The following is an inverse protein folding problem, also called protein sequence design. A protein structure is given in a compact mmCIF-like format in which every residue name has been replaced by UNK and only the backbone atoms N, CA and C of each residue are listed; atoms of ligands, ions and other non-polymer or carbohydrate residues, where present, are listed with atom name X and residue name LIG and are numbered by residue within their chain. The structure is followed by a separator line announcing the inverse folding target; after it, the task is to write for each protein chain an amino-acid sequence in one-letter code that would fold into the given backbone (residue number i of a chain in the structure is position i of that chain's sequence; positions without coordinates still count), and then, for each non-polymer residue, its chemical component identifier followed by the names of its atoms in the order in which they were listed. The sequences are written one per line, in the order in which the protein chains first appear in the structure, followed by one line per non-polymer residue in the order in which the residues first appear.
data_IF_526883528117
#
_entry.id   IF_526883528117
#
_cell.length_a   1.000
_cell.length_b   1.000
_cell.length_c   1.000
_cell.angle_alpha   90.00
_cell.angle_beta   90.00
_cell.angle_gamma   90.00
#
_symmetry.space_group_name_H-M   'P 1'
#
loop_
_entity.id
_entity.type
_entity.pdbx_description
1 polymer ?
#
# COMPACT_ATOMS: atom_id res chain seq x y z
N UNK A 1 8.78 24.22 1.49
CA UNK A 1 7.92 23.67 0.68
C UNK A 1 7.75 22.34 2.17
N UNK A 2 6.15 22.17 2.69
CA UNK A 2 5.73 20.90 3.57
C UNK A 2 5.95 19.85 3.85
N UNK A 3 6.48 19.30 4.52
CA UNK A 3 6.87 17.80 4.86
C UNK A 3 5.77 17.31 4.06
N UNK A 4 4.46 16.96 3.98
CA UNK A 4 3.13 16.46 3.61
C UNK A 4 2.79 17.12 2.20
N UNK A 5 2.73 16.24 1.54
CA UNK A 5 1.76 16.14 0.14
C UNK A 5 0.46 16.19 -0.24
N UNK A 6 -0.18 15.57 0.54
CA UNK A 6 -1.65 15.30 0.76
C UNK A 6 -2.01 15.18 2.50
N UNK A 7 -2.48 15.85 2.82
CA UNK A 7 -3.76 15.25 4.32
C UNK A 7 -4.90 15.62 4.02
N UNK A 8 -5.56 14.84 4.74
CA UNK A 8 -7.08 15.04 4.69
C UNK A 8 -7.56 14.85 6.37
N UNK A 9 -8.69 15.51 6.39
CA UNK A 9 -9.29 15.82 7.68
C UNK A 9 -10.84 15.61 7.37
N UNK A 10 -11.40 14.35 7.87
CA UNK A 10 -13.23 14.15 8.63
C UNK A 10 -13.15 14.00 7.37
N UNK A 11 -12.95 13.48 5.82
CA UNK A 11 -13.01 13.50 4.77
C UNK A 11 -14.23 12.22 4.33
N UNK A 12 -15.26 12.72 3.91
CA UNK A 12 -16.70 11.80 3.68
C UNK A 12 -17.38 11.85 2.39
N UNK A 13 -17.33 10.90 1.66
CA UNK A 13 -18.25 10.59 0.76
C UNK A 13 -19.23 9.85 1.05
N UNK A 14 -20.65 10.66 0.47
CA UNK A 14 -21.73 9.94 0.26
C UNK A 14 -22.40 10.01 -0.76
N UNK A 15 -22.84 8.75 -1.42
CA UNK A 15 -23.90 8.18 -2.75
C UNK A 15 -24.71 8.10 -2.43
N UNK A 16 -25.71 8.81 -2.59
CA UNK A 16 -27.33 9.12 -1.63
C UNK A 16 -27.27 8.37 -0.07
N UNK A 17 -27.66 7.31 -0.26
CA UNK A 17 -27.82 7.08 1.54
C UNK A 17 -26.46 6.23 2.04
N UNK A 18 -25.98 5.94 0.90
CA UNK A 18 -24.12 5.07 1.21
C UNK A 18 -23.26 5.94 1.53
N UNK A 19 -23.38 5.70 2.48
CA UNK A 19 -21.57 7.06 3.21
C UNK A 19 -20.02 5.65 2.82
N UNK A 20 -19.72 5.73 1.64
CA UNK A 20 -18.74 5.17 0.94
C UNK A 20 -17.22 5.48 1.55
N UNK A 21 -17.40 6.70 2.42
CA UNK A 21 -16.07 7.15 3.34
C UNK A 21 -16.58 8.22 4.50
N UNK A 22 -16.04 7.42 5.27
CA UNK A 22 -16.53 7.96 6.63
C UNK A 22 -15.27 9.04 7.93
N UNK A 23 -15.37 10.44 7.70
CA UNK A 23 -14.16 10.75 8.26
C UNK A 23 -13.23 10.70 8.31
N UNK A 24 -12.43 10.23 6.56
CA UNK A 24 -11.21 9.39 6.80
C UNK A 24 -10.24 10.65 7.16
N UNK A 25 -9.09 10.57 7.81
CA UNK A 25 -7.71 11.42 7.84
C UNK A 25 -6.28 10.73 7.66
N UNK A 26 -5.72 10.98 6.54
CA UNK A 26 -4.20 10.80 6.32
C UNK A 26 -3.53 11.49 6.06
N UNK A 27 -1.88 11.49 5.90
CA UNK A 27 -0.99 12.18 5.45
C UNK A 27 0.01 11.45 4.98
N UNK A 28 0.06 11.97 3.60
CA UNK A 28 1.46 11.47 2.90
C UNK A 28 2.51 12.40 2.96
N UNK A 29 3.43 11.63 3.24
CA UNK A 29 4.41 12.66 3.23
C UNK A 29 5.71 12.86 1.66
N UNK A 30 6.48 13.65 1.01
CA UNK A 30 6.96 13.97 -0.27
C UNK A 30 8.16 12.37 -0.06
N UNK A 31 8.05 12.10 -1.48
CA UNK A 31 9.04 10.88 -2.07
C UNK A 31 8.62 9.61 -1.30
N UNK A 32 7.71 9.57 -0.40
CA UNK A 32 7.53 8.41 -0.25
C UNK A 32 6.05 7.39 -0.84
N UNK A 33 6.63 6.25 -0.77
CA UNK A 33 4.80 5.18 -0.87
C UNK A 33 4.33 4.87 -0.15
N UNK A 34 2.68 5.53 0.13
CA UNK A 34 2.17 5.55 0.70
C UNK A 34 0.88 4.57 0.01
N UNK A 35 1.08 3.28 0.54
CA UNK A 35 -0.17 2.02 0.48
C UNK A 35 -1.65 2.19 1.14
N UNK A 36 -2.51 2.34 0.59
CA UNK A 36 -3.70 2.66 0.82
C UNK A 36 -4.49 1.00 0.93
N UNK A 37 -4.86 0.71 1.66
CA UNK A 37 -4.75 -1.11 2.02
C UNK A 37 -6.13 -0.95 2.54
N UNK A 38 -6.93 -2.22 1.77
CA UNK A 38 -8.38 -2.25 2.49
C UNK A 38 -8.82 -3.70 1.34
N UNK A 39 -9.81 -3.98 1.93
CA UNK A 39 -10.73 -4.96 0.57
C UNK A 39 -11.73 -4.70 -0.20
N UNK A 40 -11.91 -5.37 -1.37
CA UNK A 40 -12.93 -4.61 -2.16
C UNK A 40 -14.14 -4.20 -1.63
N UNK A 41 -14.52 -2.80 -2.25
CA UNK A 41 -15.90 -1.99 -1.36
C UNK A 41 -15.05 -1.32 -0.01
N UNK A 42 -13.94 -1.39 0.35
CA UNK A 42 -13.39 -0.65 1.23
C UNK A 42 -13.51 0.96 1.64
N UNK A 43 -13.72 1.40 0.47
CA UNK A 43 -13.96 3.12 -0.67
C UNK A 43 -12.25 3.19 -0.90
N UNK A 44 -11.54 2.60 -1.03
CA UNK A 44 -10.05 2.88 -2.02
C UNK A 44 -10.34 3.67 -3.07
N UNK A 45 -10.95 3.15 -4.17
CA UNK A 45 -11.25 3.99 -5.37
C UNK A 45 -11.75 5.07 -5.10
N UNK A 46 -13.15 4.92 -4.11
CA UNK A 46 -13.63 6.28 -3.60
C UNK A 46 -12.94 7.53 -3.23
N UNK A 47 -11.42 7.11 -2.37
CA UNK A 47 -10.67 8.05 -1.63
C UNK A 47 -9.78 9.07 -2.59
N UNK A 48 -9.32 7.75 -4.02
CA UNK A 48 -8.35 8.33 -4.95
C UNK A 48 -9.09 8.97 -5.78
N UNK A 49 -10.63 9.24 -5.75
CA UNK A 49 -11.39 9.88 -6.98
C UNK A 49 -11.36 11.25 -6.02
N UNK A 50 -11.83 11.28 -5.31
CA UNK A 50 -11.77 12.54 -4.05
C UNK A 50 -10.65 13.83 -4.33
N UNK A 51 -9.67 13.00 -4.15
CA UNK A 51 -8.00 13.47 -4.07
C UNK A 51 -7.80 13.91 -5.72
N UNK A 52 -8.03 12.95 -6.80
CA UNK A 52 -7.84 13.18 -7.96
C UNK A 52 -8.44 14.42 -8.53
N UNK A 53 -9.74 14.78 -8.01
CA UNK A 53 -10.59 15.64 -8.15
C UNK A 53 -12.11 14.85 -9.66
N UNK A 54 -12.10 13.60 -9.69
CA UNK A 54 -13.06 12.94 -10.30
C UNK A 54 -14.34 12.61 -9.80
N UNK A 55 -14.04 13.04 -8.03
CA UNK A 55 -15.25 13.35 -7.42
C UNK A 55 -14.88 14.12 -6.23
N UNK A 56 -16.37 14.80 -5.79
CA UNK A 56 -16.32 15.90 -4.83
C UNK A 56 -16.68 15.44 -3.54
N UNK A 57 -16.13 15.74 -2.46
CA UNK A 57 -15.97 15.17 -1.20
C UNK A 57 -17.65 15.82 -0.47
N UNK A 58 -18.49 14.96 0.60
CA UNK A 58 -19.74 15.61 0.82
C UNK A 58 -19.30 16.56 1.86
N UNK A 59 -18.11 15.81 2.58
CA UNK A 59 -17.85 17.07 3.86
C UNK A 59 -16.51 16.32 4.18
N UNK A 60 -15.68 17.69 4.92
CA UNK A 60 -14.19 17.47 5.23
C UNK A 60 -13.10 18.39 4.22
N UNK A 61 -11.78 18.15 4.49
CA UNK A 61 -11.02 19.59 4.14
C UNK A 61 -10.20 17.76 3.23
N UNK A 62 -9.34 18.52 2.03
CA UNK A 62 -8.17 18.16 1.47
C UNK A 62 -7.47 19.03 1.54
N UNK A 63 -6.07 19.17 1.54
CA UNK A 63 -4.82 19.50 1.65
C UNK A 63 -3.95 18.84 0.69
N UNK A 64 -3.72 19.72 -0.99
CA UNK A 64 -2.91 18.94 -1.58
C UNK A 64 -1.66 19.88 -1.71
N UNK A 65 -0.31 19.54 -2.05
CA UNK A 65 0.78 20.39 -2.23
C UNK A 65 1.00 21.52 -0.89
N UNK A 66 0.09 21.71 0.08
CA UNK A 66 0.13 22.57 1.38
C UNK A 66 -0.92 23.42 0.78
N UNK A 67 -2.16 23.42 -0.05
CA UNK A 67 -3.22 24.25 -0.76
C UNK A 67 -4.30 23.61 0.04
N UNK A 68 -5.73 24.32 0.33
CA UNK A 68 -6.24 23.72 0.67
C UNK A 68 -7.87 24.58 0.62
N UNK A 69 -7.66 25.93 -0.71
CA UNK A 69 -8.71 26.54 -0.98
C UNK A 69 -8.66 25.28 -2.45
N UNK A 70 -10.32 25.07 -2.49
CA UNK A 70 -10.62 24.38 -3.91
C UNK A 70 -9.89 24.70 -5.02
N UNK A 71 -9.88 25.95 -5.19
CA UNK A 71 -9.70 26.44 -6.78
C UNK A 71 -8.12 26.62 -6.99
N UNK A 72 -7.05 26.68 -5.61
CA UNK A 72 -5.77 26.24 -6.21
C UNK A 72 -5.69 24.72 -5.76
N UNK A 73 -6.29 24.21 -4.89
CA UNK A 73 -6.19 22.39 -5.52
C UNK A 73 -6.11 22.21 -6.70
N UNK A 74 -7.53 22.60 -7.22
CA UNK A 74 -7.59 21.88 -8.90
C UNK A 74 -6.31 22.78 -10.07
N UNK A 75 -5.35 23.82 -9.94
CA UNK A 75 -4.28 23.98 -10.10
C UNK A 75 -3.25 22.48 -9.75
N UNK A 76 -3.02 22.58 -8.78
CA UNK A 76 -2.31 21.74 -7.86
C UNK A 76 -2.27 20.02 -8.68
N UNK A 77 -3.67 20.26 -9.15
CA UNK A 77 -4.00 18.22 -9.70
C UNK A 77 -3.28 18.62 -11.09
N UNK A 78 -2.79 19.60 -11.28
CA UNK A 78 -1.86 19.56 -12.93
C UNK A 78 -0.51 18.66 -12.46
N UNK A 79 0.31 19.06 -11.46
CA UNK A 79 1.12 18.02 -10.99
C UNK A 79 0.53 16.47 -10.40
N UNK A 80 -0.01 16.27 -10.20
CA UNK A 80 -0.35 15.11 -10.08
C UNK A 80 -0.77 13.92 -11.56
N UNK A 81 0.23 12.74 -11.69
CA UNK A 81 -0.45 11.97 -11.98
C UNK A 81 -1.54 10.70 -11.74
N UNK A 82 -2.49 10.46 -12.84
CA UNK A 82 -3.49 9.44 -12.03
C UNK A 82 -4.02 8.45 -12.81
N UNK A 83 -4.47 7.60 -12.04
CA UNK A 83 -4.43 6.04 -12.88
C UNK A 83 -5.28 5.04 -11.92
N UNK A 84 -6.91 5.27 -12.67
CA UNK A 84 -7.94 5.06 -11.61
C UNK A 84 -8.66 4.02 -12.18
N UNK A 85 -8.95 3.13 -11.99
CA UNK A 85 -9.73 1.97 -12.53
C UNK A 85 -8.84 1.36 -13.95
N UNK A 86 -9.67 1.57 -14.80
CA UNK A 86 -8.77 1.25 -16.42
C UNK A 86 -8.07 2.17 -16.86
N UNK A 87 -6.81 2.01 -17.61
CA UNK A 87 -6.05 3.21 -18.17
C UNK A 87 -6.63 3.85 -19.54
N UNK A 88 -6.89 4.91 -19.35
CA UNK A 88 -7.34 6.07 -20.18
C UNK A 88 -6.65 6.10 -21.07
N UNK A 89 -6.55 5.54 -22.21
CA UNK A 89 -5.94 5.33 -23.83
C UNK A 89 -6.72 5.06 -24.87
N UNK A 90 -6.41 5.38 -26.35
CA UNK A 90 -6.99 5.03 -27.62
C UNK A 90 -6.57 4.06 -28.32
N UNK A 91 -7.82 2.99 -27.53
CA UNK A 91 -7.28 1.42 -28.36
C UNK A 91 -7.27 1.54 -30.00
N UNK A 92 -7.57 2.24 -30.81
CA UNK A 92 -6.81 2.23 -32.45
C UNK A 92 -6.06 3.03 -32.55
N UNK A 93 -5.07 3.80 -31.34
CA UNK A 93 -3.55 4.57 -31.99
C UNK A 93 -2.84 3.51 -30.75
N UNK A 94 -1.58 3.35 -31.49
CA UNK A 94 -0.19 2.56 -30.94
C UNK A 94 -0.12 3.41 -29.78
N UNK A 95 1.05 2.57 -28.89
CA UNK A 95 1.61 3.33 -27.96
C UNK A 95 2.24 5.01 -27.79
N UNK A 96 3.51 4.68 -28.67
CA UNK A 96 3.30 6.20 -28.80
C UNK A 96 2.61 7.03 -29.19
N UNK A 97 1.40 7.18 -29.93
CA UNK A 97 0.17 7.87 -30.63
C UNK A 97 -0.37 8.10 -29.32
N UNK A 98 -0.43 7.25 -28.58
CA UNK A 98 -1.18 7.17 -27.21
C UNK A 98 -0.67 8.60 -26.00
N UNK A 99 0.80 8.32 -26.06
CA UNK A 99 1.63 8.85 -25.13
C UNK A 99 1.68 10.49 -25.81
N UNK A 100 1.99 10.64 -27.24
CA UNK A 100 1.83 12.11 -27.90
C UNK A 100 0.72 12.36 -27.58
N UNK A 101 -0.54 11.74 -27.65
CA UNK A 101 -1.92 12.35 -27.49
C UNK A 101 -2.01 13.08 -26.19
N UNK A 102 -1.34 12.41 -25.10
CA UNK A 102 -1.30 12.59 -23.87
C UNK A 102 -0.57 14.08 -23.21
N UNK A 103 1.07 14.11 -24.13
CA UNK A 103 1.59 15.30 -24.12
C UNK A 103 1.32 16.03 -24.67
N UNK A 104 0.26 16.27 -25.85
CA UNK A 104 -0.35 17.35 -26.03
C UNK A 104 -1.20 17.96 -25.57
N UNK A 105 -1.77 16.88 -24.88
CA UNK A 105 -3.33 17.58 -24.03
C UNK A 105 -2.58 18.08 -22.81
N UNK A 106 -1.74 17.38 -22.14
CA UNK A 106 -0.82 18.06 -20.64
C UNK A 106 0.00 19.47 -21.42
N UNK A 107 -0.06 20.49 -22.57
CA UNK A 107 0.91 20.98 -23.08
C UNK A 107 2.46 20.96 -22.62
N UNK A 108 2.57 19.86 -22.72
CA UNK A 108 4.30 19.50 -22.72
C UNK A 108 4.92 19.79 -23.79
N UNK A 109 6.28 20.55 -23.75
CA UNK A 109 6.89 20.89 -25.03
C UNK A 109 7.86 20.02 -25.43
N UNK A 110 8.27 19.83 -26.99
CA UNK A 110 8.77 18.52 -27.53
C UNK A 110 8.81 17.16 -27.42
N UNK A 111 9.33 16.72 -27.85
CA UNK A 111 8.90 14.98 -28.21
C UNK A 111 9.81 14.26 -27.52
N UNK A 112 10.89 14.80 -27.05
CA UNK A 112 11.54 14.43 -26.29
C UNK A 112 11.46 13.50 -24.85
N UNK A 113 10.39 13.85 -24.16
CA UNK A 113 9.48 13.35 -23.06
C UNK A 113 8.46 11.56 -23.48
N UNK A 114 8.62 11.93 -24.86
CA UNK A 114 7.74 10.78 -25.23
C UNK A 114 8.54 9.21 -25.24
N UNK A 115 9.88 9.89 -26.10
CA UNK A 115 10.57 8.80 -25.72
C UNK A 115 11.68 8.09 -24.62
N UNK A 116 11.31 9.34 -23.38
CA UNK A 116 12.06 8.79 -22.14
C UNK A 116 10.92 8.39 -21.51
N UNK A 117 9.07 8.28 -21.69
CA UNK A 117 8.64 7.76 -21.42
C UNK A 117 8.53 6.16 -21.58
N UNK A 118 8.07 5.90 -22.72
CA UNK A 118 8.45 4.75 -23.57
C UNK A 118 9.53 3.85 -23.09
N UNK A 119 11.02 4.93 -22.68
CA UNK A 119 12.24 4.24 -22.13
C UNK A 119 11.37 3.78 -20.55
N UNK A 120 11.36 4.47 -20.20
CA UNK A 120 11.02 4.54 -18.46
C UNK A 120 10.16 3.11 -18.11
N UNK A 121 9.02 3.38 -18.91
CA UNK A 121 7.60 2.02 -18.50
C UNK A 121 7.97 1.09 -19.71
N UNK A 122 9.08 0.59 -20.20
CA UNK A 122 9.33 -0.36 -20.86
C UNK A 122 8.94 -0.78 -21.75
N UNK A 123 8.08 0.46 -22.66
CA UNK A 123 7.30 -0.24 -23.73
C UNK A 123 8.17 0.49 -25.54
N UNK A 124 8.99 0.63 -25.44
CA UNK A 124 9.99 0.92 -26.40
C UNK A 124 9.81 0.14 -27.66
N UNK A 125 9.97 -1.18 -27.12
CA UNK A 125 9.68 -2.48 -28.28
C UNK A 125 8.45 -2.64 -29.06
N UNK A 126 7.31 -1.81 -28.02
CA UNK A 126 6.07 -2.17 -28.53
C UNK A 126 5.70 -0.58 -29.20
N UNK A 127 6.53 0.17 -29.01
CA UNK A 127 5.97 1.63 -29.16
C UNK A 127 5.19 2.11 -30.50
N UNK A 128 5.18 0.82 -31.76
CA UNK A 128 4.29 0.96 -32.84
C UNK A 128 2.96 -0.25 -32.89
N UNK A 129 2.95 -1.14 -31.58
CA UNK A 129 1.80 -2.00 -31.53
C UNK A 129 0.96 -1.00 -31.43
N UNK A 130 -0.76 -1.35 -31.77
CA UNK A 130 -1.55 -1.18 -31.42
C UNK A 130 -2.13 -0.88 -29.84
N UNK A 131 -2.72 -0.12 -29.09
CA UNK A 131 -3.12 -0.59 -27.62
C UNK A 131 -3.91 -1.25 -27.70
N UNK A 132 -4.74 -1.99 -28.16
CA UNK A 132 -5.53 -2.63 -27.97
C UNK A 132 -5.13 -3.86 -28.34
N UNK A 133 -4.06 -4.81 -28.84
CA UNK A 133 -3.16 -5.82 -28.43
C UNK A 133 -2.25 -5.85 -27.98
N UNK A 134 -2.07 -5.06 -26.72
CA UNK A 134 -1.73 -5.00 -25.52
C UNK A 134 -1.91 -6.22 -24.43
N UNK A 135 -1.04 -6.62 -24.21
CA UNK A 135 -1.25 -7.57 -22.98
C UNK A 135 -1.94 -6.72 -21.36
N UNK A 136 -2.17 -7.05 -20.74
CA UNK A 136 -2.42 -6.57 -19.52
C UNK A 136 -1.79 -5.73 -18.39
N UNK A 137 -0.40 -6.39 -18.68
CA UNK A 137 0.47 -5.52 -17.76
C UNK A 137 0.81 -4.64 -19.05
N UNK A 138 1.28 -4.40 -20.40
CA UNK A 138 1.74 -3.50 -20.62
C UNK A 138 0.29 -2.02 -21.62
N UNK A 139 -0.60 -2.47 -21.07
CA UNK A 139 -1.67 -1.23 -20.60
C UNK A 139 -1.90 -0.93 -19.39
N UNK A 140 -1.60 -1.39 -18.28
CA UNK A 140 -1.06 -0.79 -17.34
C UNK A 140 0.16 0.06 -17.22
N UNK A 141 0.93 -0.33 -17.75
CA UNK A 141 2.72 0.38 -17.83
C UNK A 141 2.67 1.64 -18.77
N UNK A 142 0.97 1.41 -20.14
CA UNK A 142 1.11 2.92 -21.10
C UNK A 142 -0.06 3.29 -19.93
N UNK A 143 -0.66 2.68 -19.43
CA UNK A 143 -1.64 3.92 -18.46
C UNK A 143 -0.76 4.81 -17.59
N UNK A 144 0.06 4.07 -17.24
CA UNK A 144 1.04 4.93 -16.18
C UNK A 144 2.21 5.83 -16.80
N UNK A 145 2.64 5.03 -17.99
CA UNK A 145 3.35 6.17 -18.79
C UNK A 145 2.16 7.84 -19.09
N UNK A 146 1.00 7.35 -19.37
CA UNK A 146 -0.05 8.92 -19.73
C UNK A 146 0.34 9.75 -18.57
N UNK A 147 -0.11 8.88 -17.06
CA UNK A 147 0.12 9.22 -15.82
C UNK A 147 1.55 9.94 -15.46
N UNK A 148 2.40 9.60 -16.06
CA UNK A 148 3.64 10.28 -15.90
C UNK A 148 3.64 11.71 -16.90
N UNK A 149 3.35 11.85 -18.11
CA UNK A 149 3.38 13.01 -18.61
C UNK A 149 3.64 14.11 -18.24
N UNK A 150 4.65 14.58 -17.86
CA UNK A 150 4.60 16.23 -17.43
C UNK A 150 5.76 15.72 -16.34
N UNK A 151 6.09 14.41 -16.00
CA UNK A 151 6.92 14.64 -15.21
C UNK A 151 6.31 14.83 -13.37
N UNK A 152 5.05 14.20 -12.99
CA UNK A 152 4.15 14.39 -12.02
C UNK A 152 4.95 14.30 -10.53
N UNK A 153 4.65 15.35 -9.13
CA UNK A 153 5.22 15.32 -8.30
C UNK A 153 4.64 13.92 -7.33
N UNK A 154 3.03 14.24 -7.81
CA UNK A 154 2.37 12.60 -6.69
C UNK A 154 1.98 11.99 -8.02
N UNK A 155 1.77 10.37 -7.76
CA UNK A 155 1.03 10.15 -8.46
C UNK A 155 0.14 8.99 -7.62
N UNK A 156 -1.09 9.05 -7.70
CA UNK A 156 -2.58 8.29 -7.58
C UNK A 156 -2.51 7.17 -8.46
N UNK A 157 -2.45 6.33 -7.67
CA UNK A 157 -2.52 4.78 -8.64
C UNK A 157 -3.74 4.13 -7.96
N UNK A 158 -4.86 3.20 -8.47
CA UNK A 158 -6.08 2.36 -8.33
C UNK A 158 -5.64 1.20 -8.69
N UNK A 159 -5.47 0.20 -7.72
CA UNK A 159 -4.50 -1.33 -8.02
C UNK A 159 -3.74 -1.59 -8.48
N UNK A 160 -2.69 -0.93 -9.17
CA UNK A 160 -1.52 -0.74 -10.39
C UNK A 160 -1.02 -2.29 -10.96
N UNK A 161 -1.22 -3.17 -9.72
CA UNK A 161 -0.52 -4.63 -10.29
C UNK A 161 -1.37 -5.31 -10.43
N UNK A 162 -3.11 -5.14 -10.18
CA UNK A 162 -3.95 -6.20 -10.22
C UNK A 162 -4.29 -6.85 -11.75
N UNK A 163 -4.18 -8.21 -10.89
CA UNK A 163 -4.26 -9.13 -12.67
C UNK A 163 -2.99 -9.22 -13.03
N UNK A 164 -2.08 -8.50 -12.82
CA UNK A 164 -0.75 -9.04 -13.52
C UNK A 164 -0.38 -10.44 -13.29
N UNK A 165 0.64 -10.94 -14.24
CA UNK A 165 1.12 -11.88 -14.17
C UNK A 165 2.35 -11.96 -12.94
N UNK A 166 2.79 -12.78 -12.33
CA UNK A 166 4.48 -12.79 -11.30
C UNK A 166 5.52 -11.71 -11.91
N UNK A 167 5.70 -11.84 -12.85
CA UNK A 167 6.74 -11.05 -13.59
C UNK A 167 6.24 -9.88 -14.27
N UNK A 168 5.15 -9.52 -14.10
CA UNK A 168 4.69 -8.05 -14.43
C UNK A 168 4.63 -7.14 -13.19
N UNK A 169 4.21 -8.26 -11.62
CA UNK A 169 4.25 -7.62 -10.66
C UNK A 169 5.55 -7.26 -10.17
N UNK A 170 6.82 -7.80 -10.58
CA UNK A 170 7.86 -7.53 -10.19
C UNK A 170 8.37 -6.46 -10.84
N UNK A 171 7.89 -6.22 -11.97
CA UNK A 171 8.59 -5.34 -13.25
C UNK A 171 7.63 -3.61 -12.88
N UNK A 172 6.25 -4.16 -12.33
CA UNK A 172 5.98 -2.97 -12.27
C UNK A 172 6.35 -2.09 -10.81
N UNK A 173 6.49 -2.65 -9.55
CA UNK A 173 7.20 -3.01 -8.04
C UNK A 173 8.44 -1.85 -8.54
N UNK A 174 9.36 -2.26 -9.03
CA UNK A 174 10.46 -2.24 -9.20
C UNK A 174 10.54 -0.72 -10.39
N UNK A 175 9.49 -0.65 -11.05
CA UNK A 175 8.83 0.69 -11.90
C UNK A 175 8.38 1.99 -11.14
N UNK A 176 7.50 1.68 -10.25
CA UNK A 176 7.30 2.23 -9.08
C UNK A 176 8.65 2.87 -8.07
N UNK A 177 9.58 1.53 -7.37
CA UNK A 177 10.23 2.34 -6.71
C UNK A 177 11.49 2.99 -6.98
N UNK A 178 11.62 2.73 -8.46
CA UNK A 178 12.77 3.59 -9.14
C UNK A 178 11.92 5.27 -9.22
N UNK A 179 10.86 5.22 -9.94
CA UNK A 179 10.00 6.46 -9.79
C UNK A 179 9.92 7.25 -8.47
N UNK A 180 9.94 6.41 -7.55
CA UNK A 180 9.79 7.07 -6.04
C UNK A 180 11.30 7.88 -5.72
N UNK A 181 12.46 6.58 -5.97
CA UNK A 181 13.45 6.76 -4.82
C UNK A 181 14.54 7.67 -5.91
N UNK A 182 14.28 7.88 -6.90
CA UNK A 182 15.08 8.40 -8.42
C UNK A 182 14.44 9.67 -8.80
N UNK A 183 13.45 9.81 -9.22
CA UNK A 183 12.96 11.01 -9.67
C UNK A 183 12.08 11.46 -8.27
N UNK A 184 11.87 11.08 -6.97
CA UNK A 184 11.28 11.81 -5.82
C UNK A 184 10.54 11.99 -6.66
N UNK A 185 9.23 11.27 -7.30
CA UNK A 185 8.18 11.12 -7.42
C UNK A 185 6.73 10.31 -5.55
N UNK A 186 6.12 10.97 -5.31
CA UNK A 186 5.18 10.84 -4.41
C UNK A 186 4.27 9.42 -4.85
N UNK A 187 3.88 8.73 -3.97
CA UNK A 187 3.23 7.54 -4.97
C UNK A 187 2.17 7.10 -3.72
N UNK A 188 0.86 7.84 -4.21
CA UNK A 188 -0.05 6.51 -3.27
C UNK A 188 -0.72 6.16 -4.38
N UNK A 189 -1.06 4.72 -3.73
CA UNK A 189 -1.17 3.40 -4.47
C UNK A 189 -2.72 2.83 -3.71
N UNK A 190 -3.48 2.07 -3.95
CA UNK A 190 -4.52 1.11 -4.03
C UNK A 190 -4.35 -0.05 -3.76
N UNK A 191 -3.86 -1.04 -2.79
CA UNK A 191 -3.78 -2.24 -3.22
C UNK A 191 -5.05 -3.17 -2.15
N UNK A 192 -4.99 -4.56 -2.46
CA UNK A 192 -5.63 -5.55 -1.70
C UNK A 192 -4.87 -7.00 -1.58
N UNK A 193 -3.42 -6.58 -2.26
CA UNK A 193 -2.45 -7.49 -2.26
C UNK A 193 -1.37 -6.74 -1.18
N UNK A 194 -1.59 -7.58 0.17
CA UNK A 194 -0.36 -6.59 1.28
C UNK A 194 1.00 -7.11 0.71
N UNK A 195 1.19 -8.54 0.69
CA UNK A 195 2.57 -9.04 -0.18
C UNK A 195 3.26 -7.82 -0.90
N UNK A 196 3.03 -7.33 -1.78
CA UNK A 196 3.72 -6.78 -2.56
C UNK A 196 3.55 -5.01 -2.23
N UNK A 197 2.58 -4.86 -1.20
CA UNK A 197 2.84 -3.66 -0.57
C UNK A 197 3.93 -3.45 0.78
N UNK A 198 4.05 -4.55 1.61
CA UNK A 198 5.10 -4.67 2.45
C UNK A 198 6.17 -4.86 1.41
N UNK A 199 6.86 -5.27 0.18
CA UNK A 199 7.89 -4.95 -0.71
C UNK A 199 8.26 -3.43 -1.11
N UNK A 200 7.45 -2.53 -1.27
CA UNK A 200 7.19 -1.24 -1.53
C UNK A 200 7.09 0.03 -0.74
N UNK A 201 5.89 0.00 -0.03
CA UNK A 201 5.57 0.73 0.79
C UNK A 201 6.00 1.24 1.77
N UNK A 202 6.00 2.59 2.43
CA UNK A 202 7.13 3.14 3.56
C UNK A 202 6.03 3.64 4.84
N UNK A 203 4.53 3.78 4.17
CA UNK A 203 3.40 4.13 5.36
C UNK A 203 2.38 3.28 4.48
N UNK A 204 1.57 2.81 5.26
CA UNK A 204 0.23 1.74 5.12
C UNK A 204 -0.84 2.90 5.78
N UNK A 205 -2.25 3.02 5.25
CA UNK A 205 -3.22 3.44 5.64
C UNK A 205 -4.59 2.23 5.52
N UNK A 206 -4.87 1.50 6.59
CA UNK A 206 -5.83 0.74 6.09
C UNK A 206 -7.23 1.00 6.47
N UNK A 207 -8.06 0.39 5.54
CA UNK A 207 -9.44 1.09 5.22
C UNK A 207 -10.17 0.14 5.27
N UNK A 208 -11.47 -0.32 6.21
CA UNK A 208 -12.24 -1.07 6.63
C UNK A 208 -13.67 -0.18 6.52
N UNK A 209 -14.87 -0.72 5.64
CA UNK A 209 -16.12 0.04 5.16
C UNK A 209 -16.28 1.69 5.12
N UNK A 210 -15.12 2.27 4.87
CA UNK A 210 -15.13 3.57 4.42
C UNK A 210 -14.37 4.27 5.24
N UNK A 211 -13.80 3.28 6.74
CA UNK A 211 -13.55 4.31 7.81
C UNK A 211 -11.63 3.73 7.39
N UNK A 212 -11.35 5.05 8.23
CA UNK A 212 -9.77 4.71 7.96
C UNK A 212 -9.29 3.72 9.84
N UNK A 213 -8.88 2.59 9.45
CA UNK A 213 -8.45 1.61 10.71
C UNK A 213 -7.38 2.61 11.23
N UNK A 214 -6.47 2.32 10.63
CA UNK A 214 -5.18 3.31 11.19
C UNK A 214 -4.31 3.41 9.92
N UNK A 215 -3.40 4.28 9.90
CA UNK A 215 -2.12 4.81 9.76
C UNK A 215 -0.93 4.83 10.53
N UNK A 216 -0.07 3.90 9.43
CA UNK A 216 1.32 3.42 10.33
C UNK A 216 2.56 3.56 9.54
N UNK A 217 4.02 3.77 9.90
CA UNK A 217 4.96 3.46 9.16
C UNK A 217 5.40 2.33 9.02
N UNK A 218 6.16 1.78 7.62
CA UNK A 218 6.75 0.43 7.87
C UNK A 218 7.74 0.46 9.00
N UNK A 219 8.18 1.19 9.43
CA UNK A 219 9.45 1.19 10.59
C UNK A 219 8.32 0.49 11.65
N UNK A 220 7.27 1.47 12.22
CA UNK A 220 6.65 1.21 13.38
C UNK A 220 5.73 -0.24 13.16
N UNK A 221 5.35 -0.90 11.85
CA UNK A 221 4.97 -1.92 11.58
C UNK A 221 5.97 -3.52 11.74
N UNK A 222 6.70 -3.19 11.64
CA UNK A 222 8.12 -4.09 12.23
C UNK A 222 8.27 -4.24 13.36
N UNK A 223 8.28 -3.03 14.17
CA UNK A 223 8.54 -3.20 15.75
C UNK A 223 7.12 -3.68 16.34
N UNK A 224 6.15 -3.38 15.54
CA UNK A 224 4.99 -4.04 16.28
C UNK A 224 4.78 -5.61 15.76
N UNK A 225 5.24 -5.96 14.73
CA UNK A 225 5.31 -7.26 14.48
C UNK A 225 6.43 -7.85 14.40
N UNK A 226 7.26 -7.31 15.89
CA UNK A 226 8.60 -8.10 16.24
C UNK A 226 8.78 -9.75 16.04
N UNK A 227 9.63 -10.12 15.94
CA UNK A 227 9.96 -11.96 15.59
C UNK A 227 9.07 -12.37 17.15
N UNK A 228 8.29 -13.62 16.74
CA UNK A 228 7.90 -14.42 17.84
C UNK A 228 8.30 -15.69 17.62
N UNK A 229 8.37 -16.30 19.05
CA UNK A 229 8.63 -17.61 19.03
C UNK A 229 7.23 -18.48 19.07
N UNK A 230 7.01 -19.30 18.36
CA UNK A 230 5.62 -20.15 17.94
C UNK A 230 6.37 -21.67 18.90
N UNK A 231 5.67 -21.90 20.32
CA UNK A 231 6.20 -23.44 20.33
C UNK A 231 4.80 -24.25 21.23
N UNK A 232 4.80 -25.11 20.41
CA UNK A 232 3.74 -26.40 21.44
C UNK A 232 4.72 -27.35 22.03
N UNK A 233 3.91 -27.65 23.14
CA UNK A 233 4.39 -28.72 24.33
C UNK A 233 3.45 -29.47 24.27
N UNK A 234 4.34 -30.61 25.52
CA UNK A 234 3.40 -31.66 26.06
C UNK A 234 2.23 -31.11 26.93
N UNK A 235 2.97 -30.11 27.84
CA UNK A 235 2.43 -29.42 29.58
C UNK A 235 2.54 -27.81 28.95
N UNK A 236 1.93 -27.46 28.65
CA UNK A 236 1.60 -25.56 28.04
C UNK A 236 1.66 -25.00 29.58
N UNK A 237 0.89 -25.44 30.40
CA UNK A 237 0.56 -24.58 32.05
C UNK A 237 2.04 -24.54 32.56
N UNK A 238 2.71 -25.49 32.85
CA UNK A 238 4.05 -26.05 33.17
C UNK A 238 4.84 -24.98 32.69
N UNK A 239 4.58 -25.15 31.39
CA UNK A 239 5.77 -24.46 30.35
C UNK A 239 5.36 -23.26 30.47
N UNK A 240 4.34 -22.70 30.66
CA UNK A 240 4.08 -20.77 30.82
C UNK A 240 4.53 -20.63 32.21
N UNK A 241 4.39 -21.49 33.13
CA UNK A 241 4.93 -21.12 34.12
C UNK A 241 6.82 -20.97 34.59
N UNK A 242 7.05 -21.85 33.79
CA UNK A 242 8.95 -21.81 33.58
C UNK A 242 9.81 -20.10 32.68
N UNK A 243 8.41 -19.99 31.57
CA UNK A 243 8.93 -19.00 30.97
C UNK A 243 9.29 -17.98 31.75
N UNK A 244 8.15 -17.82 32.42
CA UNK A 244 8.27 -16.31 33.96
C UNK A 244 9.16 -16.75 34.81
N UNK A 245 9.65 -18.08 35.07
CA UNK A 245 10.39 -18.01 36.82
C UNK A 245 11.62 -18.20 35.87
N UNK A 246 12.30 -18.65 35.07
CA UNK A 246 13.48 -19.25 34.47
C UNK A 246 14.12 -18.08 33.69
N UNK A 247 13.36 -17.91 32.81
CA UNK A 247 13.95 -16.68 31.40
C UNK A 247 13.48 -15.14 31.74
N UNK A 248 12.42 -14.97 32.74
CA UNK A 248 11.48 -13.65 33.21
C UNK A 248 10.84 -13.49 31.92
N UNK A 249 10.28 -14.21 31.21
CA UNK A 249 9.65 -13.74 29.85
C UNK A 249 8.37 -13.68 30.25
N UNK A 250 7.69 -12.87 30.76
CA UNK A 250 6.09 -12.52 30.44
C UNK A 250 5.35 -11.74 29.28
N UNK A 251 5.98 -11.69 27.97
CA UNK A 251 5.28 -11.21 27.26
C UNK A 251 5.14 -12.43 26.14
N UNK A 252 4.04 -13.23 26.76
CA UNK A 252 3.29 -14.23 25.92
C UNK A 252 2.23 -14.12 26.14
N UNK A 253 1.60 -15.03 24.66
CA UNK A 253 0.40 -15.40 24.74
C UNK A 253 -0.28 -16.96 24.15
N UNK A 254 -1.19 -17.88 24.61
CA UNK A 254 -1.56 -18.78 24.57
C UNK A 254 -2.79 -18.70 23.44
N UNK A 255 -2.42 -19.65 22.67
CA UNK A 255 -2.87 -19.37 21.24
C UNK A 255 -4.31 -20.37 21.42
N UNK A 256 -5.49 -20.52 20.65
CA UNK A 256 -6.48 -21.49 20.60
C UNK A 256 -6.09 -22.48 20.29
N UNK A 257 -5.28 -22.71 19.30
CA UNK A 257 -5.00 -24.42 19.05
C UNK A 257 -3.96 -24.94 19.96
N UNK A 258 -3.69 -24.15 21.08
CA UNK A 258 -2.82 -24.97 22.18
C UNK A 258 -1.46 -24.36 22.08
N UNK A 259 -0.99 -23.63 21.30
CA UNK A 259 0.69 -23.23 20.78
C UNK A 259 0.91 -22.11 22.11
N UNK A 260 1.89 -21.93 22.50
CA UNK A 260 2.38 -20.59 22.84
C UNK A 260 3.22 -19.91 22.46
N UNK A 261 2.63 -18.39 21.73
CA UNK A 261 3.44 -17.63 21.25
C UNK A 261 4.56 -16.47 22.20
N UNK A 262 5.46 -16.26 21.81
CA UNK A 262 5.87 -15.75 22.72
C UNK A 262 6.85 -14.63 21.96
N UNK A 263 6.20 -13.16 22.63
CA UNK A 263 6.49 -12.32 21.64
C UNK A 263 7.70 -11.74 21.86
N UNK A 264 8.27 -10.63 20.99
CA UNK A 264 9.88 -10.21 21.13
C UNK A 264 10.85 -10.91 21.83
N UNK A 265 10.84 -12.03 20.99
CA UNK A 265 11.59 -13.58 21.49
C UNK A 265 13.39 -13.07 21.83
N UNK A 266 13.66 -12.72 22.88
CA UNK A 266 14.77 -12.24 22.87
C UNK A 266 16.17 -13.45 22.90
N UNK A 267 16.10 -14.70 23.30
CA UNK A 267 16.14 -16.03 23.04
C UNK A 267 16.57 -16.60 21.80
N UNK A 268 17.38 -17.30 21.29
CA UNK A 268 17.84 -18.29 20.16
C UNK A 268 16.67 -19.40 20.71
N UNK A 269 16.42 -20.01 19.44
CA UNK A 269 15.30 -21.36 19.51
C UNK A 269 15.71 -22.35 20.69
N UNK A 270 17.35 -22.03 20.70
CA UNK A 270 18.00 -23.65 21.72
C UNK A 270 17.31 -23.38 22.94
N UNK A 271 17.41 -22.23 23.65
CA UNK A 271 16.81 -22.12 24.81
C UNK A 271 16.05 -22.38 25.50
N UNK A 272 14.90 -21.79 24.43
CA UNK A 272 13.37 -22.41 24.53
C UNK A 272 13.14 -23.96 24.58
N UNK A 273 13.76 -24.39 24.04
CA UNK A 273 14.08 -26.04 23.66
C UNK A 273 14.70 -26.89 25.00
N UNK A 274 15.34 -26.04 25.51
CA UNK A 274 16.42 -26.94 26.63
C UNK A 274 15.73 -26.76 27.79
N UNK A 275 15.13 -25.57 27.98
CA UNK A 275 14.09 -25.04 29.15
C UNK A 275 12.83 -26.29 29.32
N UNK A 276 12.14 -26.54 27.92
CA UNK A 276 11.63 -27.77 27.86
C UNK A 276 12.02 -29.16 28.55
N UNK A 277 13.11 -29.54 27.91
CA UNK A 277 13.78 -30.81 28.39
C UNK A 277 14.12 -30.53 29.47
N UNK A 278 14.94 -30.09 30.15
CA UNK A 278 15.35 -29.70 31.72
C UNK A 278 14.15 -30.21 32.52
N UNK A 279 13.06 -29.69 32.12
CA UNK A 279 11.73 -30.24 33.03
C UNK A 279 11.25 -31.18 32.45
N UNK A 280 11.77 -31.88 31.76
CA UNK A 280 11.05 -33.22 31.02
C UNK A 280 9.28 -32.87 30.61
N UNK A 281 9.28 -31.77 29.41
CA UNK A 281 8.35 -31.77 28.64
C UNK A 281 8.72 -31.80 27.37
N UNK A 282 8.34 -32.37 26.35
CA UNK A 282 8.06 -32.65 25.16
C UNK A 282 7.66 -31.74 24.47
N UNK A 283 8.72 -31.11 23.44
CA UNK A 283 8.56 -30.19 22.29
C UNK A 283 8.18 -30.48 20.98
N UNK A 284 6.77 -30.47 20.69
CA UNK A 284 6.22 -30.89 19.57
C UNK A 284 6.41 -30.13 18.49
N UNK A 285 6.53 -29.04 18.33
CA UNK A 285 6.71 -27.86 17.39
C UNK A 285 7.52 -26.92 18.06
N UNK A 286 8.89 -26.32 17.13
CA UNK A 286 9.29 -24.97 17.76
C UNK A 286 9.60 -24.58 16.61
N UNK A 287 9.03 -23.01 16.29
CA UNK A 287 9.58 -21.94 15.40
C UNK A 287 9.58 -20.79 15.46
N UNK A 288 10.14 -20.22 15.14
CA UNK A 288 10.45 -18.66 14.98
C UNK A 288 9.95 -18.22 13.63
N UNK A 289 9.05 -17.25 13.77
CA UNK A 289 7.99 -16.62 13.08
C UNK A 289 8.18 -14.79 12.97
N UNK A 290 8.31 -14.05 11.82
CA UNK A 290 7.67 -12.82 11.72
C UNK A 290 5.87 -13.09 11.92
N UNK A 291 5.33 -11.56 12.01
CA UNK A 291 4.09 -11.17 12.00
C UNK A 291 4.16 -10.87 10.75
N UNK A 292 3.21 -11.25 9.20
CA UNK A 292 3.36 -10.79 8.24
C UNK A 292 2.51 -9.67 8.37
N UNK A 293 2.62 -8.65 7.78
CA UNK A 293 1.12 -7.55 7.36
C UNK A 293 0.08 -7.67 7.24
N UNK A 294 -0.38 -9.23 6.60
CA UNK A 294 -1.41 -9.87 6.62
C UNK A 294 -2.01 -10.03 7.42
N UNK A 295 -1.61 -11.09 8.58
CA UNK A 295 -1.66 -11.34 10.06
C UNK A 295 -2.23 -9.94 10.78
N UNK A 296 -1.53 -8.48 10.43
CA UNK A 296 -1.90 -7.56 11.34
C UNK A 296 -2.74 -6.79 10.89
N UNK A 297 -3.29 -6.84 9.47
CA UNK A 297 -4.04 -6.43 8.61
C UNK A 297 -5.20 -7.46 9.32
N UNK A 298 -5.40 -8.03 9.69
CA UNK A 298 -6.63 -9.26 10.04
C UNK A 298 -6.84 -9.24 11.88
N UNK A 299 -5.75 -8.86 12.19
CA UNK A 299 -6.33 -8.41 13.82
C UNK A 299 -6.53 -6.97 13.57
N UNK A 300 -5.89 -6.02 13.22
CA UNK A 300 -6.74 -4.87 13.13
C UNK A 300 -8.24 -5.00 12.64
N UNK A 301 -8.79 -5.28 11.67
CA UNK A 301 -10.56 -5.86 11.34
C UNK A 301 -11.01 -6.12 12.14
N UNK A 302 -10.35 -7.15 13.15
CA UNK A 302 -11.34 -7.95 14.41
C UNK A 302 -11.09 -7.08 15.80
N UNK A 303 -10.13 -6.40 16.22
CA UNK A 303 -9.89 -5.47 17.09
C UNK A 303 -10.78 -4.19 16.48
N UNK A 304 -11.28 -3.07 15.54
CA UNK A 304 -11.51 -2.66 14.62
C UNK A 304 -13.51 -2.50 14.81
N UNK A 305 -13.47 -3.43 15.32
CA UNK A 305 -15.30 -3.35 15.06
C UNK A 305 -16.10 -2.74 16.14
N UNK A 306 -14.77 -1.96 17.45
CA UNK A 306 -15.99 -0.90 17.92
C UNK A 306 -15.36 0.35 17.78
N UNK A 307 -15.15 1.34 16.40
CA UNK A 307 -14.80 2.78 16.02
C UNK A 307 -15.52 3.01 14.86
N UNK A 308 -16.47 2.70 14.53
CA UNK A 308 -16.86 3.00 12.95
C UNK A 308 -18.21 2.93 13.58
#
# INVERSE_FOLDING_TARGET
MGEYIIKTKNLTKNYGKFCALNRVGISVKRGEIYGLVGDNGAGKTTFLKLLSGLATPSEGEIVLFGEHEEKKIEKMRNRTGVLIETPGFYPQLNVRQNLEYARIQKGVPGKKCVEEILELTGLRTAAKKKAKSLSLGMKQRLGLGIALMGIPELLILDEPINGLDPSGIVEMRNLLLRLCREKNITILLSSHILSELEQMADTYGFLKNGCLLRQISRKAILEECADYVEIAVSDREKYAVLLEKELSVGNYKVMPDGKIRILNAEFVNEIYSRLAQEHEIDVLELSRKSQSLEEYYMNLKEGGSRLC
#
